data_IF_227414916198
#
_entry.id   IF_227414916198
#
_cell.length_a   1.000
_cell.length_b   1.000
_cell.length_c   1.000
_cell.angle_alpha   90.00
_cell.angle_beta   90.00
_cell.angle_gamma   90.00
#
_symmetry.space_group_name_H-M   'P 1'
#
loop_
_entity.id
_entity.type
_entity.pdbx_description
1 polymer ?
#
# COMPACT_ATOMS: atom_id res chain seq x y z
N UNK A 1 15.60 16.01 14.84
CA UNK A 1 16.15 14.38 15.02
C UNK A 1 14.81 14.01 14.91
N UNK A 2 14.50 13.50 13.54
CA UNK A 2 12.41 13.11 13.26
C UNK A 2 12.36 11.42 14.19
N UNK A 3 13.05 10.93 14.62
CA UNK A 3 13.20 9.76 15.37
C UNK A 3 12.35 10.29 17.01
N UNK A 4 12.58 11.48 16.89
CA UNK A 4 13.06 12.31 18.57
C UNK A 4 11.22 12.71 19.03
N UNK A 5 11.56 13.79 17.78
CA UNK A 5 10.00 14.54 17.40
C UNK A 5 8.82 13.30 17.60
N UNK A 6 8.93 12.21 16.62
CA UNK A 6 8.16 11.13 16.79
C UNK A 6 7.57 10.71 17.76
N UNK A 7 9.04 10.28 18.97
CA UNK A 7 8.46 9.52 20.20
C UNK A 7 8.02 10.33 21.35
N UNK A 8 8.22 11.90 21.00
CA UNK A 8 8.12 13.13 22.22
C UNK A 8 6.21 13.47 22.00
N UNK A 9 6.01 13.63 20.41
CA UNK A 9 4.76 14.74 20.12
C UNK A 9 3.92 14.06 19.20
N UNK A 10 4.19 13.15 18.49
CA UNK A 10 3.31 12.29 17.56
C UNK A 10 3.00 10.59 18.13
N UNK A 11 3.81 9.92 18.27
CA UNK A 11 3.51 8.20 19.05
C UNK A 11 2.50 8.49 20.29
N UNK A 12 2.67 9.59 21.35
CA UNK A 12 1.94 9.41 22.99
C UNK A 12 0.22 9.80 21.98
N UNK A 13 0.11 11.29 21.12
CA UNK A 13 -1.11 12.05 20.42
C UNK A 13 -1.72 10.68 19.50
N UNK A 14 -1.42 10.03 18.46
CA UNK A 14 -1.82 9.22 17.94
C UNK A 14 -2.12 7.85 18.79
N UNK A 15 -1.39 7.10 20.04
CA UNK A 15 -1.62 5.98 20.64
C UNK A 15 -3.05 6.39 21.64
N UNK A 16 -2.67 7.64 22.03
CA UNK A 16 -3.98 8.19 23.19
C UNK A 16 -5.25 8.31 22.33
N UNK A 17 -5.20 8.53 21.11
CA UNK A 17 -6.19 8.82 19.97
C UNK A 17 -7.23 7.46 19.59
N UNK A 18 -6.13 6.43 19.52
CA UNK A 18 -6.32 4.96 19.19
C UNK A 18 -7.41 4.39 19.66
N UNK A 19 -7.09 4.63 21.47
CA UNK A 19 -7.72 4.05 22.41
C UNK A 19 -8.99 4.53 22.69
N UNK A 20 -9.86 5.91 21.87
CA UNK A 20 -10.92 5.45 21.44
C UNK A 20 -11.69 5.27 20.32
N UNK A 21 -10.96 4.68 19.52
CA UNK A 21 -11.49 4.08 18.28
C UNK A 21 -11.59 2.42 18.69
N UNK A 22 -10.86 1.84 19.58
CA UNK A 22 -10.25 0.49 19.44
C UNK A 22 -10.42 -0.16 20.74
N UNK A 23 -10.84 -1.11 21.35
CA UNK A 23 -11.39 -1.43 22.54
C UNK A 23 -9.96 -1.95 23.53
N UNK A 24 -10.22 -1.65 24.66
CA UNK A 24 -8.57 -2.23 25.46
C UNK A 24 -8.40 -3.25 25.18
N UNK A 25 -9.63 -4.15 24.48
CA UNK A 25 -8.70 -6.17 24.63
C UNK A 25 -8.25 -6.37 23.04
N UNK A 26 -8.34 -5.21 22.10
CA UNK A 26 -7.75 -4.91 20.77
C UNK A 26 -6.69 -4.72 20.56
N UNK A 27 -6.32 -3.35 21.83
CA UNK A 27 -5.07 -2.65 22.10
C UNK A 27 -3.86 -3.54 21.78
N UNK A 28 -2.84 -3.19 20.90
CA UNK A 28 -1.66 -3.71 21.58
C UNK A 28 -0.48 -2.97 22.25
N UNK A 29 0.50 -3.14 22.57
CA UNK A 29 1.29 -2.55 23.06
C UNK A 29 2.18 -1.48 22.46
N UNK A 30 2.95 -0.54 22.71
CA UNK A 30 3.34 0.71 21.64
C UNK A 30 4.29 0.38 20.89
N UNK A 31 5.35 -0.87 21.00
CA UNK A 31 6.02 -1.21 20.01
C UNK A 31 5.17 -1.89 19.10
N UNK A 32 4.32 -2.87 19.06
CA UNK A 32 3.60 -3.60 18.11
C UNK A 32 2.78 -2.95 17.43
N UNK A 33 2.33 -1.93 17.94
CA UNK A 33 1.46 -0.58 17.10
C UNK A 33 2.63 -0.11 16.66
N UNK A 34 3.58 0.42 16.67
CA UNK A 34 4.59 0.78 15.65
C UNK A 34 4.91 -0.18 14.77
N UNK A 35 5.05 -1.21 15.25
CA UNK A 35 5.35 -2.52 14.11
C UNK A 35 3.98 -2.58 13.27
N UNK A 36 2.62 -2.15 13.40
CA UNK A 36 1.69 -2.86 12.49
C UNK A 36 0.96 -1.06 11.74
N UNK A 37 1.60 -0.29 12.52
CA UNK A 37 1.87 1.04 11.35
C UNK A 37 3.07 1.15 10.30
N UNK A 38 3.99 0.71 11.05
CA UNK A 38 5.04 0.50 9.32
C UNK A 38 4.85 -0.37 8.65
N UNK A 39 4.34 -1.48 9.09
CA UNK A 39 3.70 -2.71 7.89
C UNK A 39 2.62 -2.20 7.04
N UNK A 40 1.97 -1.71 7.68
CA UNK A 40 0.70 -0.77 6.95
C UNK A 40 1.12 0.45 6.14
N UNK A 41 1.77 0.81 6.45
CA UNK A 41 2.31 1.90 5.35
C UNK A 41 3.14 1.79 4.57
N UNK A 42 3.89 0.71 4.22
CA UNK A 42 4.98 0.01 3.53
C UNK A 42 4.53 -0.84 2.49
N UNK A 43 3.02 -1.52 2.96
CA UNK A 43 2.62 -2.70 2.00
C UNK A 43 1.22 -2.23 1.86
N UNK A 44 0.96 -1.00 2.18
CA UNK A 44 -0.43 -0.23 1.31
C UNK A 44 -0.93 -0.04 0.39
N UNK A 45 -1.56 -0.46 -0.76
CA UNK A 45 -2.00 -0.18 -2.00
C UNK A 45 -3.22 1.08 -2.02
N UNK A 46 -2.40 2.17 -2.62
CA UNK A 46 -3.01 3.23 -3.49
C UNK A 46 -4.17 3.37 -4.20
N UNK A 47 -5.96 3.17 -3.88
CA UNK A 47 -6.58 2.86 -4.82
C UNK A 47 -7.29 4.17 -5.26
N UNK A 48 -7.24 4.26 -6.63
CA UNK A 48 -7.93 5.35 -7.29
C UNK A 48 -8.03 5.16 -8.88
N UNK A 49 -9.07 5.87 -9.41
CA UNK A 49 -8.80 5.80 -11.00
C UNK A 49 -8.38 6.82 -11.81
N UNK A 50 -8.05 6.35 -12.95
CA UNK A 50 -7.12 7.23 -14.10
C UNK A 50 -7.56 8.69 -13.91
N UNK A 51 -6.44 9.60 -13.61
CA UNK A 51 -6.58 10.73 -13.45
C UNK A 51 -7.80 11.47 -12.57
N UNK A 52 -8.20 10.12 -11.62
CA UNK A 52 -9.25 11.02 -10.60
C UNK A 52 -8.60 10.84 -9.12
N UNK A 53 -7.36 11.25 -8.88
CA UNK A 53 -6.08 10.92 -7.57
C UNK A 53 -6.37 10.38 -6.84
N UNK A 54 -6.26 10.35 -5.70
CA UNK A 54 -6.24 8.86 -4.29
C UNK A 54 -7.28 9.23 -3.81
N UNK A 55 -8.57 7.91 -3.93
CA UNK A 55 -9.32 7.65 -3.42
C UNK A 55 -9.55 6.91 -2.12
N UNK A 56 -8.93 5.90 -2.13
CA UNK A 56 -8.65 4.91 -0.79
C UNK A 56 -7.10 4.36 -0.92
N UNK A 57 -7.03 3.96 0.45
CA UNK A 57 -5.69 3.05 0.70
C UNK A 57 -6.46 1.68 1.22
N UNK A 58 -5.63 0.50 1.14
CA UNK A 58 -5.98 -0.82 1.34
C UNK A 58 -4.60 -1.91 1.31
N UNK A 59 -5.07 -2.77 2.03
CA UNK A 59 -3.70 -3.76 2.45
C UNK A 59 -4.18 -5.31 1.47
N UNK A 60 -3.64 -5.09 0.52
CA UNK A 60 -3.71 -6.73 -0.55
C UNK A 60 -2.52 -7.48 -0.06
N UNK A 61 -2.81 -8.46 0.83
CA UNK A 61 -1.23 -8.95 0.99
C UNK A 61 -0.78 -9.66 -0.04
N UNK A 62 -1.50 -10.27 -0.91
CA UNK A 62 -0.73 -10.97 -1.95
C UNK A 62 0.04 -10.26 -2.98
N UNK A 63 -1.32 -9.06 -2.85
CA UNK A 63 -0.43 -7.95 -3.81
C UNK A 63 1.49 -7.60 -3.23
N UNK A 64 1.62 -7.10 -1.75
CA UNK A 64 2.58 -6.76 -0.77
C UNK A 64 3.30 -7.68 -1.05
N UNK A 65 3.48 -8.90 -1.51
CA UNK A 65 4.57 -9.83 -1.87
C UNK A 65 5.31 -9.42 -2.55
N UNK A 66 4.76 -8.72 -4.11
CA UNK A 66 5.69 -8.45 -4.61
C UNK A 66 6.44 -7.47 -5.40
N UNK A 67 7.85 -7.93 -5.21
CA UNK A 67 8.81 -6.17 -5.36
C UNK A 67 8.92 -5.31 -6.10
N UNK A 68 9.46 -4.39 -6.03
CA UNK A 68 9.13 -3.34 -6.64
C UNK A 68 10.48 -3.11 -7.99
N UNK A 69 10.02 -2.83 -9.43
CA UNK A 69 11.02 -2.70 -10.49
C UNK A 69 10.23 -1.55 -11.22
N UNK A 70 11.32 -0.77 -11.79
CA UNK A 70 10.93 0.82 -12.40
C UNK A 70 10.29 -0.05 -13.78
N UNK A 71 10.81 -1.18 -13.98
CA UNK A 71 10.19 -2.00 -15.37
C UNK A 71 9.96 -2.97 -14.98
N UNK A 72 8.38 -3.40 -14.42
CA UNK A 72 7.55 -3.89 -14.26
C UNK A 72 7.10 -5.15 -15.11
N UNK A 73 6.90 -6.55 -14.44
CA UNK A 73 6.40 -7.47 -15.20
C UNK A 73 4.86 -7.80 -15.02
N UNK A 74 3.95 -6.81 -14.18
CA UNK A 74 2.82 -7.07 -14.43
C UNK A 74 2.60 -5.35 -13.50
N UNK A 75 0.97 -5.32 -13.90
CA UNK A 75 0.79 -4.11 -13.29
C UNK A 75 -1.02 -4.35 -12.32
N UNK A 76 -0.88 -3.42 -11.35
CA UNK A 76 -2.30 -3.73 -10.39
C UNK A 76 -3.17 -2.62 -10.86
N UNK A 77 -4.11 -3.04 -11.27
CA UNK A 77 -5.28 -2.35 -11.58
C UNK A 77 -6.38 -2.74 -10.46
N UNK A 78 -7.20 -1.39 -10.38
CA UNK A 78 -8.68 -1.49 -9.09
C UNK A 78 -9.55 -1.26 -9.99
N UNK A 79 -10.56 -2.13 -9.61
CA UNK A 79 -12.09 -1.78 -9.96
C UNK A 79 -13.13 -2.06 -8.71
N UNK A 80 -13.44 -0.51 -8.12
CA UNK A 80 -13.67 -0.82 -6.96
C UNK A 80 -12.52 -1.24 -5.56
N UNK A 81 -13.32 -1.73 -4.83
CA UNK A 81 -12.22 -2.87 -4.09
C UNK A 81 -11.59 -3.82 -4.43
N UNK A 82 -11.77 -4.39 -5.63
CA UNK A 82 -11.00 -5.25 -5.90
C UNK A 82 -9.97 -4.93 -7.06
N UNK A 83 -8.87 -5.66 -6.93
CA UNK A 83 -8.10 -5.60 -7.27
C UNK A 83 -7.18 -6.49 -8.25
N UNK A 84 -6.67 -6.45 -9.42
CA UNK A 84 -5.99 -7.24 -10.45
C UNK A 84 -4.87 -6.72 -10.37
N UNK A 85 -4.03 -8.00 -10.65
CA UNK A 85 -2.61 -8.27 -10.92
C UNK A 85 -2.41 -8.63 -12.74
N UNK A 86 -2.01 -7.94 -13.87
CA UNK A 86 -1.93 -8.11 -15.15
C UNK A 86 -0.51 -7.99 -15.59
N UNK A 87 -0.14 -8.94 -16.54
CA UNK A 87 0.96 -9.21 -17.19
C UNK A 87 0.45 -8.94 -18.49
N UNK A 88 1.71 -7.67 -19.25
CA UNK A 88 0.80 -7.40 -20.86
C UNK A 88 1.74 -8.49 -21.83
N UNK A 89 2.73 -9.47 -21.00
CA UNK A 89 3.29 -10.73 -21.45
C UNK A 89 2.25 -11.89 -21.74
N UNK A 90 1.90 -12.23 -22.92
CA UNK A 90 0.77 -13.31 -23.45
C UNK A 90 1.42 -14.31 -22.84
N UNK A 91 0.62 -15.29 -21.97
CA UNK A 91 0.83 -16.76 -21.75
C UNK A 91 1.74 -16.49 -20.24
N UNK A 92 2.34 -16.09 -19.62
CA UNK A 92 2.68 -15.63 -18.24
C UNK A 92 2.22 -15.99 -17.10
N UNK A 93 2.30 -16.93 -16.61
CA UNK A 93 1.94 -17.52 -15.36
C UNK A 93 2.09 -16.44 -14.00
N UNK A 94 1.33 -16.65 -13.21
CA UNK A 94 1.34 -16.28 -12.06
C UNK A 94 2.92 -16.70 -11.75
N UNK A 95 3.68 -15.55 -11.14
CA UNK A 95 4.73 -15.98 -9.97
C UNK A 95 4.76 -15.39 -9.39
N UNK A 96 5.41 -15.36 -7.87
CA UNK A 96 5.48 -14.62 -6.35
C UNK A 96 6.59 -13.41 -6.99
N UNK A 97 7.73 -13.79 -7.52
CA UNK A 97 9.03 -13.09 -8.49
C UNK A 97 8.41 -12.17 -9.29
N UNK A 98 7.27 -12.19 -9.92
CA UNK A 98 6.64 -11.16 -10.70
C UNK A 98 6.87 -9.83 -9.87
N UNK A 99 7.26 -8.72 -10.69
CA UNK A 99 7.59 -7.12 -10.40
C UNK A 99 6.51 -6.78 -10.91
N UNK A 100 5.94 -5.18 -9.56
CA UNK A 100 5.21 -4.23 -9.72
C UNK A 100 6.16 -2.87 -9.45
N UNK A 101 5.44 -1.93 -9.81
CA UNK A 101 5.59 -0.54 -9.52
C UNK A 101 5.18 0.17 -8.26
N UNK A 102 6.00 0.65 -7.40
CA UNK A 102 5.16 1.04 -6.22
C UNK A 102 5.08 2.44 -6.40
N UNK A 103 5.96 3.30 -6.71
CA UNK A 103 5.35 4.51 -7.42
C UNK A 103 4.38 4.71 -8.32
N UNK A 104 3.66 5.25 -9.00
CA UNK A 104 2.89 5.45 -10.21
C UNK A 104 2.70 6.94 -11.16
N UNK A 105 4.22 7.29 -11.03
CA UNK A 105 3.66 8.66 -11.82
C UNK A 105 4.08 8.29 -13.41
N UNK A 106 4.22 7.10 -13.82
CA UNK A 106 3.55 6.53 -15.18
C UNK A 106 2.64 5.87 -15.44
N UNK A 107 1.65 5.65 -14.06
CA UNK A 107 0.36 5.03 -14.85
C UNK A 107 -0.29 5.79 -15.32
N UNK A 108 -0.35 7.64 -15.33
CA UNK A 108 -1.08 8.30 -15.87
C UNK A 108 -0.33 8.43 -17.60
N UNK A 109 -0.11 7.69 -18.26
CA UNK A 109 0.69 8.00 -19.85
C UNK A 109 -0.54 7.55 -20.44
N UNK A 110 -1.64 7.94 -21.56
CA UNK A 110 -2.36 7.10 -22.17
C UNK A 110 -1.48 6.32 -23.06
N UNK A 111 -1.79 5.04 -22.36
CA UNK A 111 -1.83 3.97 -23.40
C UNK A 111 -2.59 4.37 -24.92
N UNK A 112 -1.52 4.56 -25.80
CA UNK A 112 -2.32 4.47 -27.13
C UNK A 112 -2.85 3.25 -27.21
N UNK A 113 -4.12 3.23 -27.92
CA UNK A 113 -5.14 2.16 -27.80
C UNK A 113 -4.78 1.57 -28.91
N UNK A 114 -4.41 0.81 -29.93
CA UNK A 114 -4.17 0.57 -31.24
C UNK A 114 -5.06 0.06 -32.00
#
# INVERSE_FOLDING_TARGET
NALLAFNLFIKPKLFSELKHFVSSELMVDDEELLKYYGKMRTNAHRIGEWGNGHLASALYLGLSAHDHSCKPDAHIRFRGSTAFLRSPIVGQMYSDKLTVMYDNEYMYLPTKQR
#
